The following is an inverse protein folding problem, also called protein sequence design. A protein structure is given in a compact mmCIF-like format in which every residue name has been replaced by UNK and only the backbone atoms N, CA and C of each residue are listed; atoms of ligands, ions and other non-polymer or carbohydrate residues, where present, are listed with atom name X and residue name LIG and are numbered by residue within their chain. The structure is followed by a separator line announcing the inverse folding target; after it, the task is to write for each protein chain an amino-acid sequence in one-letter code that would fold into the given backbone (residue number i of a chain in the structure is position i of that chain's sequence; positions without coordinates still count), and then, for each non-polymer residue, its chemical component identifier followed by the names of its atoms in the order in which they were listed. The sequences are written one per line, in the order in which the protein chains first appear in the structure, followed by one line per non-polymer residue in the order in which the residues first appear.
data_IF_877122314918
#
_entry.id   IF_877122314918
#
_cell.length_a   1.000
_cell.length_b   1.000
_cell.length_c   1.000
_cell.angle_alpha   90.00
_cell.angle_beta   90.00
_cell.angle_gamma   90.00
#
_symmetry.space_group_name_H-M   'P 1'
#
loop_
_entity.id
_entity.type
_entity.pdbx_description
1 polymer ?
#
# COMPACT_ATOMS: atom_id res chain seq x y z
N UNK A 1 -8.72 -18.30 9.55
CA UNK A 1 -8.82 -17.37 8.88
C UNK A 1 -7.78 -16.41 9.28
N UNK A 2 -8.21 -16.18 10.72
CA UNK A 2 -6.98 -14.75 11.72
C UNK A 2 -5.47 -15.45 11.05
N UNK A 3 -4.95 -16.67 11.14
CA UNK A 3 -3.74 -17.23 10.71
C UNK A 3 -3.10 -16.60 9.80
N UNK A 4 -3.61 -16.95 8.66
CA UNK A 4 -3.24 -16.34 7.24
C UNK A 4 -3.32 -15.05 6.97
N UNK A 5 -4.25 -14.66 7.40
CA UNK A 5 -3.63 -13.25 7.63
C UNK A 5 -2.41 -12.76 8.05
N UNK A 6 -1.56 -13.44 9.46
CA UNK A 6 -0.69 -12.68 10.16
C UNK A 6 0.34 -13.40 9.57
N UNK A 7 0.26 -14.19 8.50
CA UNK A 7 1.81 -14.36 7.56
C UNK A 7 1.91 -13.14 7.09
N UNK A 8 0.71 -12.84 5.94
CA UNK A 8 0.73 -12.14 4.73
C UNK A 8 1.11 -10.24 6.03
N UNK A 9 0.85 -10.15 6.43
CA UNK A 9 1.43 -8.50 7.80
C UNK A 9 2.79 -8.84 8.10
N UNK A 10 3.30 -10.39 8.17
CA UNK A 10 4.32 -10.27 8.63
C UNK A 10 5.15 -10.30 7.20
N UNK A 11 4.64 -10.98 6.09
CA UNK A 11 5.75 -10.72 5.15
C UNK A 11 5.46 -9.50 4.26
N UNK A 12 4.67 -8.87 4.57
CA UNK A 12 4.83 -7.59 3.90
C UNK A 12 5.50 -6.31 5.09
N UNK A 13 5.22 -6.26 6.05
CA UNK A 13 5.82 -5.44 6.94
C UNK A 13 7.01 -5.79 7.56
N UNK A 14 7.91 -7.43 7.13
CA UNK A 14 8.98 -7.54 7.59
C UNK A 14 9.27 -7.30 5.61
N UNK A 15 9.15 -7.51 4.75
CA UNK A 15 9.80 -7.01 3.68
C UNK A 15 9.94 -5.90 3.75
N UNK A 16 9.15 -4.82 3.96
CA UNK A 16 9.16 -3.07 3.99
C UNK A 16 10.18 -3.06 4.62
N UNK A 17 10.09 -3.53 6.24
CA UNK A 17 10.68 -2.68 7.08
C UNK A 17 12.30 -3.62 6.53
N UNK A 18 12.56 -4.68 6.45
CA UNK A 18 14.32 -4.59 6.14
C UNK A 18 14.41 -4.01 4.80
N UNK A 19 13.52 -4.16 3.46
CA UNK A 19 13.70 -3.68 1.91
C UNK A 19 13.76 -1.54 2.56
N UNK A 20 12.96 -1.15 3.10
CA UNK A 20 12.95 0.21 2.65
C UNK A 20 13.65 1.10 3.79
N UNK A 21 13.60 0.23 5.03
CA UNK A 21 14.09 1.28 6.52
C UNK A 21 15.57 1.57 6.07
N UNK A 22 16.80 0.60 5.22
CA UNK A 22 17.67 1.09 5.36
C UNK A 22 18.09 2.61 4.01
N UNK A 23 16.99 2.88 3.13
CA UNK A 23 16.65 4.25 2.41
C UNK A 23 15.84 4.85 2.76
N UNK A 24 15.36 4.91 3.94
CA UNK A 24 14.50 5.89 4.05
C UNK A 24 15.04 6.31 5.25
N UNK A 25 14.53 7.68 5.02
CA UNK A 25 15.61 9.11 6.19
C UNK A 25 14.08 9.31 7.65
N UNK A 26 12.55 8.31 7.06
CA UNK A 26 11.47 8.89 8.00
C UNK A 26 11.05 7.65 8.41
N UNK A 27 10.04 7.59 9.27
CA UNK A 27 8.69 6.61 9.46
C UNK A 27 7.66 7.61 9.66
N UNK A 28 6.74 6.84 9.47
CA UNK A 28 5.20 6.90 10.21
C UNK A 28 4.81 5.90 10.29
N UNK A 29 4.22 5.54 11.74
CA UNK A 29 3.71 4.46 12.41
C UNK A 29 2.30 4.73 13.40
N UNK A 30 1.41 4.40 13.02
CA UNK A 30 -0.05 4.40 13.71
C UNK A 30 -0.54 2.96 13.98
N UNK A 31 -0.08 2.85 15.27
CA UNK A 31 -0.11 1.71 16.04
C UNK A 31 -0.76 1.53 17.30
N UNK A 32 -1.63 0.60 17.74
CA UNK A 32 -2.32 0.67 18.89
C UNK A 32 -1.28 -0.49 19.88
N UNK A 33 -1.67 0.60 21.19
CA UNK A 33 -0.69 -0.51 22.71
C UNK A 33 -1.78 -1.02 23.25
N UNK A 34 -0.58 -1.77 24.20
CA UNK A 34 -2.12 -2.71 25.26
C UNK A 34 -2.44 -2.29 26.01
N UNK A 35 -2.78 -0.59 26.32
CA UNK A 35 -3.58 0.17 26.85
C UNK A 35 -4.52 0.45 25.93
N UNK A 36 -4.79 -0.03 25.20
CA UNK A 36 -5.95 0.96 24.05
C UNK A 36 -5.69 2.34 23.63
N UNK A 37 -4.43 2.85 23.45
CA UNK A 37 -4.07 4.44 22.99
C UNK A 37 -3.62 3.96 21.89
N UNK A 38 -4.01 4.86 20.66
CA UNK A 38 -3.07 5.11 19.77
C UNK A 38 -2.21 5.85 19.75
N UNK A 39 -0.46 4.93 19.44
CA UNK A 39 0.24 5.78 19.34
C UNK A 39 0.68 6.36 17.67
N UNK A 40 0.88 7.57 17.46
CA UNK A 40 1.41 8.23 16.26
C UNK A 40 2.48 8.50 16.14
N UNK A 41 3.86 8.06 15.30
CA UNK A 41 4.93 8.05 16.05
C UNK A 41 5.38 8.39 14.17
N UNK A 42 6.16 9.40 14.03
CA UNK A 42 7.01 10.42 12.87
C UNK A 42 8.34 10.47 13.49
N UNK A 43 9.38 9.12 12.80
CA UNK A 43 10.99 9.26 13.53
C UNK A 43 11.49 9.22 12.41
N UNK A 44 12.60 10.07 12.77
CA UNK A 44 13.87 10.21 11.60
C UNK A 44 14.57 8.81 12.56
N UNK A 45 14.63 8.26 11.21
CA UNK A 45 15.70 6.76 11.13
C UNK A 45 17.01 6.47 10.64
N UNK A 46 17.65 7.48 9.82
CA UNK A 46 18.79 8.18 9.56
C UNK A 46 19.02 9.74 9.16
N UNK A 47 20.39 9.46 9.17
CA UNK A 47 20.87 10.79 8.32
C UNK A 47 20.15 11.61 6.90
N UNK A 48 20.41 12.92 7.78
CA UNK A 48 19.03 13.33 6.70
C UNK A 48 19.85 13.51 5.17
N UNK A 49 19.63 13.43 4.19
CA UNK A 49 20.56 13.35 2.59
C UNK A 49 19.77 14.59 1.96
N UNK A 50 18.57 15.04 1.99
CA UNK A 50 17.45 15.80 1.22
C UNK A 50 17.43 17.23 2.00
N UNK A 51 16.34 17.73 1.99
CA UNK A 51 15.69 19.21 2.73
C UNK A 51 14.84 18.35 3.84
N UNK A 52 14.74 19.04 4.98
CA UNK A 52 14.08 17.88 5.87
C UNK A 52 12.52 18.19 5.71
N UNK A 53 11.83 16.95 5.41
CA UNK A 53 10.42 16.64 5.48
C UNK A 53 9.41 17.09 7.07
N UNK A 54 8.49 18.35 6.47
CA UNK A 54 7.74 18.54 7.91
C UNK A 54 6.90 17.37 8.71
N UNK A 55 7.07 17.05 9.74
CA UNK A 55 5.62 16.61 10.32
C UNK A 55 4.74 16.98 9.79
N UNK A 56 4.39 17.86 9.53
CA UNK A 56 2.49 18.48 9.17
C UNK A 56 2.57 17.59 7.60
N UNK A 57 3.76 18.00 6.29
CA UNK A 57 3.57 17.01 5.19
C UNK A 57 3.59 15.43 5.45
N UNK A 58 4.31 14.57 6.01
CA UNK A 58 3.95 13.53 7.15
C UNK A 58 2.84 12.97 7.41
N UNK A 59 2.27 13.75 8.01
CA UNK A 59 1.06 13.76 8.52
C UNK A 59 -0.14 13.50 7.39
N UNK A 60 0.48 14.56 6.15
CA UNK A 60 -0.93 14.77 5.80
C UNK A 60 -1.35 13.48 5.04
N UNK A 61 -0.74 12.25 4.51
CA UNK A 61 -0.70 10.98 4.45
C UNK A 61 -1.85 10.13 5.45
N UNK A 62 -2.47 10.08 6.65
CA UNK A 62 -2.74 9.92 7.70
C UNK A 62 -4.43 10.32 7.08
N UNK A 63 -5.31 9.02 7.17
CA UNK A 63 -6.97 9.98 6.91
C UNK A 63 -7.68 10.41 8.01
N UNK A 64 -8.17 11.99 7.72
CA UNK A 64 -8.23 12.13 9.20
C UNK A 64 -10.24 12.57 9.37
N UNK A 65 -10.60 11.87 10.68
CA UNK A 65 -11.86 11.85 10.67
C UNK A 65 -12.44 10.61 10.50
N UNK A 66 -14.06 10.71 9.80
CA UNK A 66 -14.84 9.37 9.73
C UNK A 66 -14.20 8.81 8.48
N UNK A 67 -13.05 9.17 7.97
CA UNK A 67 -12.37 8.83 6.27
C UNK A 67 -11.86 7.07 6.10
N UNK A 68 -11.74 6.98 7.78
CA UNK A 68 -11.15 5.55 8.24
C UNK A 68 -11.97 4.49 7.74
N UNK A 69 -13.86 4.71 7.75
CA UNK A 69 -14.31 4.02 7.95
C UNK A 69 -14.59 3.33 6.07
N UNK A 70 -13.90 3.86 4.96
CA UNK A 70 -14.01 4.02 3.65
C UNK A 70 -12.43 3.07 2.93
N UNK A 71 -11.54 3.18 4.37
CA UNK A 71 -10.20 2.55 4.38
C UNK A 71 -10.29 1.34 4.64
N UNK A 72 -11.27 0.79 5.11
CA UNK A 72 -11.03 -0.73 5.73
C UNK A 72 -11.12 -1.81 4.46
N UNK A 73 -10.22 -1.65 3.63
CA UNK A 73 -9.41 -2.63 2.60
C UNK A 73 -8.76 -3.18 3.82
N UNK A 74 -8.61 -4.76 3.56
CA UNK A 74 -8.13 -5.90 4.64
C UNK A 74 -6.67 -5.57 4.51
N UNK A 75 -6.07 -4.76 3.23
CA UNK A 75 -4.79 -4.30 2.94
C UNK A 75 -5.16 -3.36 2.17
N UNK A 76 -3.98 -2.20 2.55
CA UNK A 76 -3.81 -1.15 1.54
C UNK A 76 -2.46 -0.91 1.67
N UNK A 77 -1.98 -0.87 0.28
CA UNK A 77 -0.49 -0.85 0.10
C UNK A 77 -0.57 1.09 -1.02
N UNK A 78 0.73 1.69 -0.70
CA UNK A 78 0.43 2.66 -1.41
C UNK A 78 1.39 3.36 -1.71
N UNK A 79 2.27 4.40 -2.77
CA UNK A 79 2.98 5.33 -2.92
C UNK A 79 2.31 6.75 -3.22
N UNK A 80 2.62 7.94 -2.62
CA UNK A 80 2.05 8.78 -2.42
C UNK A 80 3.18 9.91 -2.24
N UNK A 81 3.16 10.50 -3.91
CA UNK A 81 4.43 11.67 -3.75
C UNK A 81 4.35 13.05 -2.60
N UNK A 82 4.87 13.85 -2.03
CA UNK A 82 4.69 14.46 -1.35
C UNK A 82 5.86 15.73 -1.44
N UNK A 83 4.98 16.67 -1.48
CA UNK A 83 5.76 17.85 -2.21
C UNK A 83 5.50 19.13 -0.59
N UNK A 84 7.45 18.71 -0.31
CA UNK A 84 7.27 19.91 0.88
C UNK A 84 7.73 21.19 0.06
N UNK A 85 7.88 21.40 -1.29
CA UNK A 85 7.83 22.18 -1.99
C UNK A 85 7.99 22.10 -3.32
N UNK A 86 8.53 23.20 -4.37
CA UNK A 86 8.38 23.14 -5.84
C UNK A 86 10.11 21.53 -6.08
N UNK A 87 10.58 22.30 -5.58
CA UNK A 87 12.01 21.35 -5.77
C UNK A 87 11.93 19.96 -4.95
N UNK A 88 11.37 20.23 -3.40
CA UNK A 88 11.98 18.88 -2.66
C UNK A 88 10.56 18.29 -2.52
N UNK A 89 11.00 16.85 -3.08
CA UNK A 89 10.25 15.80 -3.62
C UNK A 89 10.65 14.43 -2.47
N UNK A 90 9.18 14.04 -1.97
CA UNK A 90 9.09 12.81 -1.28
C UNK A 90 8.84 11.84 -1.77
N UNK A 91 8.31 10.71 -1.69
CA UNK A 91 7.88 9.62 -1.96
C UNK A 91 7.24 8.49 -0.65
N UNK A 92 6.05 8.73 -0.06
CA UNK A 92 5.49 8.28 1.01
C UNK A 92 5.47 6.57 0.66
N UNK A 93 6.05 5.41 0.77
CA UNK A 93 5.72 4.37 0.51
C UNK A 93 5.06 3.34 1.62
N UNK A 94 4.14 2.81 1.59
CA UNK A 94 3.57 1.91 3.07
C UNK A 94 2.57 1.01 3.10
N UNK A 95 1.80 0.50 4.07
CA UNK A 95 0.53 -0.07 3.94
C UNK A 95 0.16 0.53 5.34
N UNK A 96 -1.39 -0.06 4.90
CA UNK A 96 -2.85 0.25 5.85
C UNK A 96 -3.07 -0.78 5.79
N UNK A 97 -3.18 -1.33 7.01
CA UNK A 97 -4.21 -2.49 7.47
C UNK A 97 -5.01 -2.21 8.83
N UNK A 98 -5.89 -3.36 9.24
CA UNK A 98 -6.59 -3.85 10.13
C UNK A 98 -5.77 -5.11 11.08
N UNK A 99 -5.03 -5.09 12.27
CA UNK A 99 -4.90 -6.12 13.05
C UNK A 99 -5.39 -6.50 14.20
N UNK A 100 -5.65 -7.71 14.42
CA UNK A 100 -5.97 -8.17 15.87
C UNK A 100 -6.13 -7.87 16.68
N UNK A 101 -7.08 -7.28 18.06
CA UNK A 101 -6.39 -6.60 18.79
C UNK A 101 -7.41 -8.28 20.12
N UNK A 102 -6.13 -8.87 21.39
CA UNK A 102 -6.15 -9.53 22.10
C UNK A 102 -7.96 -9.60 22.32
N UNK A 103 -8.63 -8.28 22.86
CA UNK A 103 -9.43 -8.21 23.97
C UNK A 103 -10.33 -7.40 23.18
N UNK A 104 -10.47 -6.87 21.85
CA UNK A 104 -11.20 -5.89 21.23
C UNK A 104 -11.83 -6.15 20.34
N UNK A 105 -11.46 -7.30 19.74
CA UNK A 105 -11.65 -7.73 18.17
C UNK A 105 -10.37 -7.08 17.20
N UNK A 106 -10.20 -5.70 17.09
CA UNK A 106 -9.45 -5.18 15.61
C UNK A 106 -8.68 -3.82 15.96
N UNK A 107 -7.75 -3.53 15.44
CA UNK A 107 -7.35 -2.30 15.57
C UNK A 107 -6.51 -1.51 14.00
N UNK A 108 -6.79 -0.42 13.80
CA UNK A 108 -5.50 -0.08 12.34
C UNK A 108 -4.28 0.12 13.18
N UNK A 109 -3.47 -0.50 11.69
CA UNK A 109 -1.77 -0.30 11.77
C UNK A 109 -1.72 0.43 10.72
N UNK A 110 -0.76 1.21 10.38
CA UNK A 110 -0.31 1.89 9.60
C UNK A 110 0.92 1.94 9.38
N UNK A 111 1.97 1.73 8.38
CA UNK A 111 3.41 1.76 8.79
C UNK A 111 3.92 2.70 6.72
N UNK A 112 4.24 3.53 6.71
CA UNK A 112 5.08 4.69 5.57
C UNK A 112 6.27 4.92 6.13
N UNK A 113 7.08 4.58 4.85
CA UNK A 113 8.31 4.97 4.70
C UNK A 113 8.36 6.57 3.75
N UNK A 114 9.56 7.45 4.50
CA UNK A 114 9.76 8.50 3.28
C UNK A 114 10.90 8.50 2.92
N UNK A 115 10.78 8.31 1.79
CA UNK A 115 12.14 8.05 0.63
C UNK A 115 12.34 9.44 0.07
N UNK A 116 13.81 9.95 0.22
CA UNK A 116 13.66 11.24 -0.98
C UNK A 116 13.52 11.06 -2.71
N UNK A 117 12.98 11.99 -3.04
CA UNK A 117 12.95 11.60 -4.26
C UNK A 117 13.63 12.29 -5.31
N UNK A 118 14.57 12.36 -6.60
CA UNK A 118 14.53 11.16 -7.24
C UNK A 118 15.31 9.85 -6.38
N UNK A 119 14.30 8.16 -6.24
CA UNK A 119 14.57 7.64 -5.53
C UNK A 119 16.13 7.22 -6.05
N UNK A 120 16.76 6.45 -5.55
CA UNK A 120 17.97 6.07 -6.24
C UNK A 120 17.96 4.67 -6.04
N UNK A 121 18.69 3.74 -7.47
CA UNK A 121 18.81 2.69 -8.13
C UNK A 121 18.46 0.99 -7.09
N UNK A 122 19.36 1.40 -5.69
CA UNK A 122 18.52 0.61 -4.26
C UNK A 122 17.22 0.42 -4.17
N UNK A 123 17.13 1.13 -4.03
CA UNK A 123 15.27 1.49 -3.48
C UNK A 123 14.27 0.82 -4.88
N UNK A 124 14.64 1.32 -5.64
CA UNK A 124 14.02 1.28 -7.31
C UNK A 124 13.92 -0.25 -7.32
N UNK A 125 15.16 -0.99 -6.97
CA UNK A 125 15.13 -2.37 -7.02
C UNK A 125 14.23 -3.13 -6.23
N UNK A 126 14.72 -3.02 -4.76
CA UNK A 126 14.21 -3.09 -3.68
C UNK A 126 12.27 -3.22 -3.75
N UNK A 127 11.72 -2.19 -4.75
CA UNK A 127 10.21 -2.16 -4.68
C UNK A 127 9.97 -2.92 -5.98
N UNK A 128 10.94 -3.24 -6.79
CA UNK A 128 10.26 -4.49 -7.71
C UNK A 128 10.33 -5.98 -7.23
N UNK A 129 11.41 -6.02 -6.19
CA UNK A 129 11.37 -7.17 -5.47
C UNK A 129 10.22 -7.18 -4.69
N UNK A 130 9.79 -6.21 -3.79
CA UNK A 130 8.54 -6.58 -3.60
C UNK A 130 7.44 -6.65 -3.97
N UNK A 131 7.13 -6.54 -5.06
CA UNK A 131 6.01 -6.52 -6.21
C UNK A 131 6.27 -7.79 -6.75
N UNK A 132 7.09 -8.66 -6.72
CA UNK A 132 7.77 -10.05 -6.94
C UNK A 132 7.41 -10.84 -5.83
N UNK A 133 7.53 -10.54 -4.83
CA UNK A 133 7.26 -10.97 -3.61
C UNK A 133 5.20 -11.32 -3.65
N UNK A 134 5.15 -9.99 -3.77
CA UNK A 134 3.70 -9.78 -3.38
C UNK A 134 2.79 -10.57 -4.47
N UNK A 135 3.20 -10.67 -5.66
CA UNK A 135 2.60 -11.43 -7.35
C UNK A 135 2.76 -12.73 -6.69
N UNK A 136 3.58 -12.99 -6.33
CA UNK A 136 3.89 -14.48 -6.46
C UNK A 136 4.11 -15.45 -7.66
N UNK A 137 5.31 -15.34 -8.37
CA UNK A 137 5.15 -15.59 -9.78
C UNK A 137 5.20 -17.02 -10.18
N UNK A 138 5.03 -18.06 -9.26
CA UNK A 138 5.08 -19.36 -9.30
C UNK A 138 3.81 -20.20 -9.98
N UNK A 139 3.14 -19.36 -10.62
CA UNK A 139 1.64 -20.38 -11.84
C UNK A 139 1.60 -19.89 -12.86
N UNK A 140 2.37 -20.70 -13.53
CA UNK A 140 2.52 -20.28 -15.10
C UNK A 140 1.36 -20.49 -16.20
N UNK A 141 1.37 -19.34 -16.77
CA UNK A 141 0.35 -19.29 -17.94
C UNK A 141 -0.76 -18.53 -18.11
N UNK A 142 -1.87 -18.91 -17.01
CA UNK A 142 -2.92 -17.88 -17.22
C UNK A 142 -2.78 -16.46 -16.70
N UNK A 143 -1.59 -16.35 -16.13
CA UNK A 143 -1.13 -14.80 -15.20
C UNK A 143 -0.94 -13.93 -16.86
N UNK A 144 -0.17 -14.44 -17.60
CA UNK A 144 0.29 -13.44 -18.90
C UNK A 144 -0.48 -12.99 -19.27
N UNK A 145 -1.85 -13.66 -19.69
CA UNK A 145 -3.49 -13.12 -20.42
C UNK A 145 -3.77 -12.58 -19.76
N UNK A 146 -4.04 -12.71 -18.22
CA UNK A 146 -4.33 -11.77 -17.34
C UNK A 146 -4.15 -10.58 -17.37
N UNK A 147 -2.67 -10.37 -16.95
CA UNK A 147 -2.00 -9.27 -16.86
C UNK A 147 -2.09 -8.67 -18.00
N UNK A 148 -1.75 -8.72 -18.94
CA UNK A 148 -2.00 -8.32 -20.57
C UNK A 148 -3.47 -7.60 -20.49
N UNK A 149 -4.11 -8.33 -20.66
CA UNK A 149 -5.81 -7.71 -20.43
C UNK A 149 -5.95 -6.82 -19.74
N UNK A 150 -5.37 -6.75 -18.13
CA UNK A 150 -5.07 -5.60 -17.49
C UNK A 150 -4.21 -4.68 -17.93
N UNK A 151 -3.32 -4.63 -18.24
CA UNK A 151 -2.29 -3.32 -19.46
C UNK A 151 -3.38 -2.70 -20.27
N UNK A 152 -3.62 -3.34 -20.89
CA UNK A 152 -4.77 -3.38 -21.49
C UNK A 152 -5.73 -2.29 -21.45
N UNK A 153 -6.63 -2.43 -20.52
CA UNK A 153 -7.61 -1.92 -19.33
C UNK A 153 -7.35 -0.29 -18.92
N UNK A 154 -5.76 -0.39 -18.33
CA UNK A 154 -5.07 0.36 -17.47
C UNK A 154 -4.64 1.63 -18.48
N UNK A 155 -4.27 1.75 -19.89
CA UNK A 155 -4.17 2.59 -20.68
C UNK A 155 -5.08 3.19 -20.78
N UNK A 156 -5.08 4.59 -19.35
CA UNK A 156 -6.06 5.69 -19.57
C UNK A 156 -7.08 5.90 -18.11
N UNK A 157 -7.10 4.91 -17.88
CA UNK A 157 -8.16 4.87 -16.35
C UNK A 157 -7.51 4.90 -15.06
N UNK A 158 -7.65 5.95 -14.57
CA UNK A 158 -7.42 6.50 -13.31
C UNK A 158 -8.16 5.51 -12.46
N UNK A 159 -8.90 4.44 -12.27
CA UNK A 159 -9.23 3.33 -11.43
C UNK A 159 -9.14 1.84 -12.17
N UNK A 160 -8.33 0.88 -11.49
CA UNK A 160 -8.71 -0.21 -12.54
C UNK A 160 -9.28 -1.54 -11.37
N UNK A 161 -10.36 -1.55 -11.93
CA UNK A 161 -11.76 -2.11 -11.14
C UNK A 161 -11.91 -3.66 -11.56
N UNK A 162 -10.86 -4.24 -10.87
CA UNK A 162 -10.42 -5.82 -11.22
C UNK A 162 -11.35 -6.72 -9.71
N UNK A 163 -12.52 -7.43 -10.06
CA UNK A 163 -13.14 -7.85 -9.52
C UNK A 163 -12.48 -9.91 -9.81
N UNK A 164 -12.32 -10.09 -8.58
CA UNK A 164 -11.46 -11.42 -8.62
C UNK A 164 -11.69 -12.00 -6.97
N UNK A 165 -12.75 -13.11 -7.12
CA UNK A 165 -12.93 -13.90 -6.57
C UNK A 165 -11.25 -14.95 -5.52
N UNK A 166 -9.96 -14.87 -6.79
CA UNK A 166 -9.16 -15.68 -6.01
C UNK A 166 -8.06 -13.99 -5.12
N UNK A 167 -7.57 -14.32 -4.28
CA UNK A 167 -6.37 -13.87 -3.66
C UNK A 167 -4.97 -13.65 -4.48
N UNK A 168 -4.79 -14.97 -5.08
CA UNK A 168 -3.34 -14.68 -6.01
C UNK A 168 -3.53 -13.91 -7.05
N UNK A 169 -4.84 -13.36 -7.56
CA UNK A 169 -5.17 -12.45 -8.80
C UNK A 169 -4.71 -10.99 -8.09
N UNK A 170 -5.59 -10.51 -7.11
CA UNK A 170 -5.97 -9.83 -6.13
C UNK A 170 -4.12 -9.29 -6.06
N UNK A 171 -3.21 -10.10 -5.65
CA UNK A 171 -2.01 -9.83 -5.13
C UNK A 171 -0.76 -9.51 -7.18
N UNK A 172 -1.70 -10.38 -7.73
CA UNK A 172 -1.15 -10.23 -9.26
C UNK A 172 -1.29 -8.49 -9.75
N UNK A 173 -2.24 -7.95 -9.46
CA UNK A 173 -2.85 -6.48 -10.15
C UNK A 173 -2.20 -5.86 -8.86
N UNK A 174 -1.67 -6.19 -7.62
CA UNK A 174 -1.10 -4.87 -6.76
C UNK A 174 0.39 -4.75 -7.27
N UNK A 175 0.61 -6.23 -7.26
CA UNK A 175 2.16 -5.72 -7.39
C UNK A 175 2.51 -5.50 -9.55
N UNK A 176 1.51 -5.57 -10.21
CA UNK A 176 1.15 -4.65 -11.29
C UNK A 176 1.47 -3.27 -11.52
N UNK A 177 0.39 -2.82 -10.37
CA UNK A 177 0.42 -1.90 -9.90
C UNK A 177 1.90 -0.99 -9.49
N UNK A 178 2.29 -1.40 -8.46
CA UNK A 178 3.53 -1.18 -7.86
C UNK A 178 4.95 -1.76 -9.20
N UNK A 179 4.73 -1.81 -9.96
CA UNK A 179 5.83 -2.18 -11.21
C UNK A 179 5.16 -1.09 -12.18
N UNK A 180 4.33 -0.51 -12.55
CA UNK A 180 3.78 0.48 -12.68
C UNK A 180 4.73 1.67 -12.57
N UNK A 181 3.94 2.11 -11.20
CA UNK A 181 4.49 3.28 -10.33
C UNK A 181 5.90 3.11 -10.07
N UNK A 182 6.82 1.94 -10.45
CA UNK A 182 8.10 1.45 -10.22
C UNK A 182 8.66 2.38 -11.65
N UNK A 183 8.01 1.88 -12.22
CA UNK A 183 8.72 2.57 -13.96
C UNK A 183 8.80 3.90 -13.79
N UNK A 184 7.52 4.42 -13.74
CA UNK A 184 7.69 6.27 -13.66
C UNK A 184 8.44 6.46 -12.46
N UNK A 185 8.56 6.07 -11.61
CA UNK A 185 9.64 6.85 -10.80
C UNK A 185 10.47 6.59 -10.82
N UNK A 186 11.27 5.73 -11.88
CA UNK A 186 12.48 5.51 -12.91
C UNK A 186 12.65 6.58 -13.72
N UNK A 187 11.65 6.65 -14.26
CA UNK A 187 11.73 7.91 -15.47
C UNK A 187 11.99 9.56 -14.11
N UNK A 188 11.70 9.46 -12.90
CA UNK A 188 11.54 10.59 -12.70
C UNK A 188 10.21 11.62 -12.51
N UNK A 189 9.45 10.76 -12.58
CA UNK A 189 7.96 10.92 -12.91
C UNK A 189 7.18 10.60 -11.27
N UNK A 190 6.40 11.68 -11.08
CA UNK A 190 5.68 11.39 -9.91
C UNK A 190 4.78 10.66 -10.26
N UNK A 191 4.34 9.50 -9.54
CA UNK A 191 3.06 8.78 -9.55
C UNK A 191 2.35 8.11 -8.11
N UNK A 192 1.21 8.69 -8.56
CA UNK A 192 0.31 8.41 -6.72
C UNK A 192 -0.47 7.01 -6.97
N UNK A 193 -0.35 6.20 -6.17
CA UNK A 193 -0.79 4.88 -5.79
C UNK A 193 -1.73 4.83 -4.89
N UNK A 194 -2.52 3.49 -5.15
CA UNK A 194 -2.66 3.43 -3.84
C UNK A 194 -4.00 1.91 -4.12
N UNK A 195 -3.79 0.69 -3.08
CA UNK A 195 -3.94 -0.65 -3.72
C UNK A 195 -5.57 -1.13 -2.71
N UNK A 196 -6.81 -1.19 -3.04
CA UNK A 196 -7.92 -1.35 -1.95
C UNK A 196 -8.14 -2.83 -2.22
N UNK A 197 -8.30 -3.66 -1.28
CA UNK A 197 -9.06 -4.95 -1.17
C UNK A 197 -10.31 -4.97 -0.56
N UNK A 198 -11.50 -4.60 -0.80
CA UNK A 198 -13.13 -4.47 -0.04
C UNK A 198 -13.89 -5.47 -0.60
N UNK A 199 -14.44 -5.63 0.10
CA UNK A 199 -15.90 -6.29 -0.76
C UNK A 199 -16.68 -5.24 -1.14
N UNK A 200 -17.32 -5.78 -2.49
CA UNK A 200 -18.15 -5.43 -3.20
C UNK A 200 -19.39 -4.35 -2.73
N UNK A 201 -19.74 -4.61 -1.89
CA UNK A 201 -20.83 -3.36 -0.97
C UNK A 201 -19.97 -2.91 0.16
N UNK A 202 -18.72 -2.77 -0.06
CA UNK A 202 -18.35 -1.55 0.37
C UNK A 202 -17.85 -0.41 -0.31
N UNK A 203 -18.06 -0.66 -1.32
CA UNK A 203 -17.45 0.70 -2.40
C UNK A 203 -17.86 2.02 -2.28
N UNK A 204 -17.81 3.07 -1.65
CA UNK A 204 -18.75 3.87 -1.76
C UNK A 204 -19.00 4.51 -3.47
N UNK A 205 -20.10 4.95 -3.49
CA UNK A 205 -20.09 5.22 -4.79
C UNK A 205 -19.79 6.72 -5.49
N UNK A 206 -18.81 6.96 -4.46
CA UNK A 206 -18.11 9.14 -4.86
C UNK A 206 -16.85 8.90 -5.17
N UNK A 207 -16.23 7.52 -5.35
CA UNK A 207 -14.73 7.07 -5.47
C UNK A 207 -14.39 7.84 -7.23
N UNK A 208 -14.17 9.54 -7.23
CA UNK A 208 -14.02 10.44 -8.74
C UNK A 208 -12.58 9.69 -8.44
N UNK A 209 -11.96 9.92 -9.94
CA UNK A 209 -10.90 9.58 -10.40
C UNK A 209 -9.61 9.74 -10.23
N UNK A 210 -9.21 9.60 -9.07
CA UNK A 210 -7.41 8.85 -9.11
C UNK A 210 -7.11 7.67 -7.91
N UNK A 211 -7.60 6.72 -8.06
CA UNK A 211 -7.12 5.43 -7.42
C UNK A 211 -7.07 3.99 -8.20
N UNK A 212 -6.15 3.41 -7.90
CA UNK A 212 -6.37 2.11 -8.41
C UNK A 212 -7.37 0.97 -7.66
N UNK A 213 -8.43 0.80 -7.77
CA UNK A 213 -8.84 -0.15 -6.49
C UNK A 213 -9.27 -1.28 -7.34
N UNK A 214 -8.39 -2.55 -6.45
CA UNK A 214 -8.46 -4.26 -7.06
C UNK A 214 -9.99 -4.33 -6.23
N UNK A 215 -10.92 -4.93 -6.87
CA UNK A 215 -12.66 -5.56 -6.52
C UNK A 215 -12.70 -6.87 -6.14
N UNK A 216 -12.66 -7.33 -5.04
CA UNK A 216 -13.54 -8.72 -4.44
C UNK A 216 -14.82 -8.64 -4.90
N UNK A 217 -15.02 -10.09 -6.18
CA UNK A 217 -16.68 -10.23 -6.27
C UNK A 217 -16.67 -11.51 -5.47
N UNK A 218 -17.49 -11.32 -4.43
CA UNK A 218 -18.17 -12.40 -4.39
C UNK A 218 -17.63 -13.54 -3.10
N UNK A 219 -18.43 -13.35 -1.91
CA UNK A 219 -19.09 -14.56 -1.02
C UNK A 219 -18.23 -15.19 -0.47
N UNK A 220 -17.64 -15.18 0.47
CA UNK A 220 -17.57 -16.33 1.45
C UNK A 220 -18.72 -16.65 2.32
N UNK A 221 -19.34 -17.97 2.37
CA UNK A 221 -20.60 -17.74 3.31
C UNK A 221 -20.30 -17.78 4.69
N UNK A 222 -20.69 -16.99 5.52
CA UNK A 222 -20.44 -17.04 6.91
C UNK A 222 -20.23 -18.57 7.50
N UNK A 223 -18.82 -19.18 8.00
CA UNK A 223 -18.58 -19.74 8.70
C UNK A 223 -19.88 -19.96 10.16
N UNK A 224 -20.17 -18.99 10.48
CA UNK A 224 -21.08 -18.89 11.91
C UNK A 224 -22.31 -19.26 11.58
N UNK A 225 -22.93 -20.01 11.24
CA UNK A 225 -23.97 -20.70 11.84
C UNK A 225 -23.89 -22.35 12.23
#
# INVERSE_FOLDING_TARGET
MLEKFSNIYEEISSFLEVGLSDAAEYTLDISRDEGDSYSLRFNQIRSISSRPLSKRKAMSIVPVGSQWSYFLGWRDIFGIPIFENEDDKWLSFGFETVLPHKTRGAYLYLKAFFLPFPLKKDVLDKIDEFADVLGDYSIADEKISFIHRMELKCRGSTEINASSSSMYKHRAIEAWIIREANQRYRKRETFLFRTLVMKKNQIPSFWGQNFVIAKRSDVWENPAR
#
